data_IF_068107760401
#
_entry.id   IF_068107760401
#
_cell.length_a   1.000
_cell.length_b   1.000
_cell.length_c   1.000
_cell.angle_alpha   90.00
_cell.angle_beta   90.00
_cell.angle_gamma   90.00
#
_symmetry.space_group_name_H-M   'P 1'
#
loop_
_entity.id
_entity.type
_entity.pdbx_description
1 polymer ?
#
# COMPACT_ATOMS: atom_id res chain seq x y z
N UNK A 1 -59.62 -5.86 -7.20
CA UNK A 1 -58.52 -7.26 -7.77
C UNK A 1 -57.45 -6.97 -6.95
N UNK A 2 -57.21 -7.68 -6.38
CA UNK A 2 -55.49 -8.18 -5.43
C UNK A 2 -54.78 -8.09 -6.73
N UNK A 3 -53.58 -7.74 -6.47
CA UNK A 3 -52.30 -7.63 -7.42
C UNK A 3 -51.07 -8.40 -6.64
N UNK A 4 -51.20 -9.39 -6.48
CA UNK A 4 -50.34 -10.40 -5.75
C UNK A 4 -48.61 -9.89 -6.42
N UNK A 5 -47.98 -9.79 -5.58
CA UNK A 5 -46.55 -9.21 -5.23
C UNK A 5 -46.33 -10.82 -5.52
N UNK A 6 -45.19 -10.94 -6.70
CA UNK A 6 -44.65 -12.10 -6.94
C UNK A 6 -43.62 -12.90 -6.12
N UNK A 7 -43.58 -14.05 -5.86
CA UNK A 7 -42.83 -14.06 -4.60
C UNK A 7 -41.33 -14.15 -4.87
N UNK A 8 -39.78 -13.18 -4.00
CA UNK A 8 -38.81 -13.15 -4.32
C UNK A 8 -38.01 -14.28 -4.52
N UNK A 9 -37.94 -14.89 -5.84
CA UNK A 9 -37.09 -15.68 -6.47
C UNK A 9 -35.66 -15.99 -5.71
N UNK A 10 -35.59 -17.22 -4.87
CA UNK A 10 -33.91 -17.89 -4.28
C UNK A 10 -33.21 -17.07 -5.68
N UNK A 11 -32.30 -16.42 -4.65
CA UNK A 11 -31.15 -15.80 -5.45
C UNK A 11 -30.41 -17.25 -5.94
N UNK A 12 -30.12 -17.44 -7.23
CA UNK A 12 -29.82 -17.85 -7.99
C UNK A 12 -28.28 -18.44 -7.63
N UNK A 13 -28.25 -19.80 -7.25
CA UNK A 13 -26.44 -20.70 -7.36
C UNK A 13 -25.84 -19.87 -8.77
N UNK A 14 -24.60 -19.40 -7.64
CA UNK A 14 -23.64 -19.12 -8.44
C UNK A 14 -23.12 -20.07 -9.18
N UNK A 15 -22.82 -20.39 -10.27
CA UNK A 15 -22.45 -21.45 -11.57
C UNK A 15 -21.05 -21.30 -11.17
N UNK A 16 -20.84 -21.76 -10.08
CA UNK A 16 -19.18 -22.10 -9.97
C UNK A 16 -18.68 -23.28 -10.36
N UNK A 17 -19.57 -24.16 -10.48
CA UNK A 17 -19.53 -25.27 -10.88
C UNK A 17 -19.16 -26.16 -9.94
N UNK A 18 -19.83 -26.08 -8.42
CA UNK A 18 -19.31 -26.82 -7.07
C UNK A 18 -20.53 -27.42 -6.66
N UNK A 19 -20.99 -28.76 -7.07
CA UNK A 19 -22.43 -29.60 -6.38
C UNK A 19 -22.50 -30.03 -4.96
N UNK A 20 -21.31 -29.82 -4.04
CA UNK A 20 -21.16 -30.19 -3.10
C UNK A 20 -20.92 -29.38 -1.67
N UNK A 21 -21.49 -28.41 -2.02
CA UNK A 21 -21.76 -27.15 -0.69
C UNK A 21 -23.35 -27.85 -0.27
N UNK A 22 -23.11 -28.77 1.32
CA UNK A 22 -23.67 -28.43 1.96
C UNK A 22 -23.29 -27.72 2.89
N UNK A 23 -24.27 -26.69 2.96
CA UNK A 23 -23.90 -25.71 4.77
C UNK A 23 -24.10 -26.85 5.80
N UNK A 24 -23.00 -26.17 6.65
CA UNK A 24 -22.80 -27.21 7.92
C UNK A 24 -23.32 -26.56 8.84
N UNK A 25 -24.60 -25.60 8.71
CA UNK A 25 -26.11 -25.28 9.85
C UNK A 25 -27.18 -25.80 9.14
N UNK A 26 -27.53 -26.36 9.70
CA UNK A 26 -29.13 -26.92 8.61
C UNK A 26 -30.17 -25.48 9.23
N UNK A 27 -30.43 -25.37 7.57
CA UNK A 27 -31.89 -23.94 7.94
C UNK A 27 -32.87 -24.38 8.53
N UNK A 28 -32.98 -24.14 10.20
CA UNK A 28 -34.09 -24.61 10.89
C UNK A 28 -34.84 -22.94 10.89
N UNK A 29 -34.27 -21.94 10.38
CA UNK A 29 -34.57 -20.77 10.55
C UNK A 29 -35.08 -20.36 8.81
N UNK A 30 -36.44 -20.11 8.32
CA UNK A 30 -36.57 -18.93 7.78
C UNK A 30 -36.42 -17.75 7.80
N UNK A 31 -35.31 -17.47 7.35
CA UNK A 31 -34.45 -15.88 7.18
C UNK A 31 -35.47 -14.80 6.63
N UNK A 32 -36.01 -13.86 7.67
CA UNK A 32 -37.39 -13.09 7.43
C UNK A 32 -36.74 -12.21 6.34
N UNK A 33 -36.39 -12.21 4.80
CA UNK A 33 -35.73 -11.37 4.14
C UNK A 33 -35.96 -9.81 3.89
N UNK A 34 -37.26 -9.40 4.63
CA UNK A 34 -37.52 -8.27 5.05
C UNK A 34 -36.96 -7.34 5.95
N UNK A 35 -36.45 -7.97 7.06
CA UNK A 35 -35.67 -7.62 8.36
C UNK A 35 -34.54 -6.93 7.79
N UNK A 36 -34.56 -4.96 7.85
CA UNK A 36 -33.48 -4.19 7.74
C UNK A 36 -32.27 -4.97 9.04
N UNK A 37 -31.09 -5.33 8.65
CA UNK A 37 -29.92 -5.61 9.57
C UNK A 37 -29.87 -4.17 10.55
N UNK A 38 -29.51 -4.98 11.50
CA UNK A 38 -29.42 -3.64 12.69
C UNK A 38 -27.92 -2.33 12.33
N UNK A 39 -26.93 -3.44 11.51
CA UNK A 39 -25.88 -2.75 11.26
C UNK A 39 -25.90 -1.35 9.79
N UNK A 40 -27.51 -1.27 9.68
CA UNK A 40 -27.81 -0.70 8.49
C UNK A 40 -28.78 0.38 9.37
N UNK A 41 -29.32 0.20 10.57
CA UNK A 41 -29.85 1.59 11.14
C UNK A 41 -29.24 1.91 11.62
N UNK A 42 -29.73 3.15 11.97
CA UNK A 42 -28.69 4.52 13.28
C UNK A 42 -28.53 4.16 14.23
N UNK A 43 -27.44 4.26 14.65
CA UNK A 43 -27.32 3.76 16.28
C UNK A 43 -27.93 4.89 17.10
N UNK A 44 -28.78 4.70 17.95
CA UNK A 44 -29.22 5.48 19.36
C UNK A 44 -29.12 4.81 20.55
N UNK A 45 -29.11 5.78 21.68
CA UNK A 45 -29.38 5.11 22.87
C UNK A 45 -30.14 4.03 23.21
N UNK A 46 -31.10 3.69 22.74
CA UNK A 46 -32.10 2.32 22.74
C UNK A 46 -31.53 1.56 21.83
N UNK A 47 -30.99 1.68 21.07
CA UNK A 47 -30.00 0.57 19.98
C UNK A 47 -28.67 0.30 20.16
N UNK A 48 -27.93 0.98 20.94
CA UNK A 48 -26.86 1.02 20.60
C UNK A 48 -26.04 -0.51 20.77
N UNK A 49 -26.99 -0.99 21.80
CA UNK A 49 -26.48 -2.56 22.77
C UNK A 49 -26.29 -3.38 21.55
N UNK A 50 -27.35 -3.35 20.63
CA UNK A 50 -27.72 -4.33 19.63
C UNK A 50 -26.88 -4.12 18.58
N UNK A 51 -25.78 -3.50 18.01
CA UNK A 51 -25.08 -2.91 16.85
C UNK A 51 -23.62 -4.05 17.54
N UNK A 52 -23.85 -3.95 18.65
CA UNK A 52 -22.33 -5.03 19.98
C UNK A 52 -22.62 -6.15 19.21
N UNK A 53 -21.40 -6.75 18.83
CA UNK A 53 -20.95 -8.14 19.02
C UNK A 53 -20.45 -8.48 20.52
N UNK A 54 -21.14 -8.72 20.98
CA UNK A 54 -20.70 -8.86 22.74
C UNK A 54 -20.19 -10.08 22.94
N UNK A 55 -20.14 -11.22 21.96
CA UNK A 55 -19.30 -12.04 22.53
C UNK A 55 -18.07 -11.74 21.67
N UNK A 56 -17.72 -10.99 20.56
CA UNK A 56 -16.45 -10.61 20.14
C UNK A 56 -16.04 -9.51 21.16
N UNK A 57 -16.52 -8.38 21.78
CA UNK A 57 -16.34 -7.82 22.73
C UNK A 57 -16.13 -8.09 24.04
N UNK A 58 -16.35 -9.26 24.48
CA UNK A 58 -16.04 -10.13 25.63
C UNK A 58 -14.74 -10.44 25.40
N UNK A 59 -14.44 -11.22 24.63
CA UNK A 59 -13.30 -11.90 24.48
C UNK A 59 -12.10 -10.88 24.26
N UNK A 60 -12.25 -9.74 23.25
CA UNK A 60 -10.82 -9.00 23.31
C UNK A 60 -10.82 -7.73 23.99
N UNK A 61 -11.84 -7.19 24.24
CA UNK A 61 -12.21 -6.32 25.21
C UNK A 61 -11.98 -6.62 27.24
N UNK A 62 -13.29 -7.17 27.34
CA UNK A 62 -13.41 -7.49 28.65
C UNK A 62 -12.24 -8.36 29.18
N UNK A 63 -12.44 -9.60 28.59
CA UNK A 63 -11.19 -10.45 29.18
C UNK A 63 -9.63 -10.07 29.26
N UNK A 64 -9.42 -9.17 28.02
CA UNK A 64 -8.11 -8.78 28.41
C UNK A 64 -8.05 -7.53 29.36
N UNK A 65 -8.73 -7.03 29.92
CA UNK A 65 -9.06 -5.73 30.76
C UNK A 65 -9.01 -6.46 31.96
N UNK A 66 -9.61 -8.04 32.53
CA UNK A 66 -9.60 -8.67 33.60
C UNK A 66 -8.34 -9.38 33.78
N UNK A 67 -7.52 -9.77 32.85
CA UNK A 67 -6.12 -10.08 32.61
C UNK A 67 -4.96 -8.96 32.96
N UNK A 68 -5.49 -7.69 32.41
CA UNK A 68 -4.35 -6.59 33.02
C UNK A 68 -4.45 -6.38 34.56
N UNK A 69 -6.13 -6.11 34.74
CA UNK A 69 -6.66 -5.80 36.33
C UNK A 69 -5.85 -7.20 37.13
N UNK A 70 -5.62 -8.80 36.57
CA UNK A 70 -5.20 -9.70 37.39
C UNK A 70 -3.47 -9.41 37.83
N UNK A 71 -2.92 -8.79 37.48
CA UNK A 71 -1.71 -8.16 37.76
C UNK A 71 -1.36 -7.18 38.66
N UNK A 72 -2.49 -6.84 39.53
CA UNK A 72 -2.01 -6.54 40.55
C UNK A 72 -1.75 -7.68 42.05
N UNK A 73 -2.54 -9.05 41.85
CA UNK A 73 -1.89 -9.69 42.34
C UNK A 73 -1.47 -11.42 42.08
N UNK A 74 -1.54 -11.50 40.67
CA UNK A 74 -0.31 -12.45 40.22
C UNK A 74 0.78 -11.81 39.71
N UNK A 75 1.69 -12.32 40.50
CA UNK A 75 3.55 -12.05 40.12
C UNK A 75 3.85 -12.56 39.11
N UNK A 76 4.37 -11.87 38.38
CA UNK A 76 5.31 -12.21 36.84
C UNK A 76 6.72 -12.62 37.35
N UNK A 77 6.17 -14.24 37.03
CA UNK A 77 7.91 -15.34 37.13
C UNK A 77 8.74 -14.84 35.83
N UNK A 78 9.90 -14.69 36.27
CA UNK A 78 10.90 -15.02 34.49
C UNK A 78 10.87 -15.86 33.56
N UNK A 79 10.27 -17.10 34.02
CA UNK A 79 10.10 -18.38 33.33
C UNK A 79 8.83 -18.11 32.39
N UNK A 80 7.73 -17.50 33.14
CA UNK A 80 6.65 -17.57 32.39
C UNK A 80 6.52 -16.38 32.02
N UNK A 81 7.24 -15.35 32.04
CA UNK A 81 7.59 -14.27 31.06
C UNK A 81 8.15 -14.81 29.24
N UNK A 82 9.11 -15.43 30.09
CA UNK A 82 10.33 -16.31 28.81
C UNK A 82 8.97 -16.68 27.86
N UNK A 83 8.75 -17.63 28.57
CA UNK A 83 7.68 -18.68 27.97
C UNK A 83 6.42 -17.91 27.21
N UNK A 84 6.12 -16.73 27.84
CA UNK A 84 4.65 -16.02 27.18
C UNK A 84 5.59 -15.27 25.81
N UNK A 85 6.93 -14.73 26.19
CA UNK A 85 6.96 -14.14 24.72
C UNK A 85 7.88 -15.19 23.70
N UNK A 86 8.17 -16.08 23.90
CA UNK A 86 8.37 -17.61 23.02
C UNK A 86 7.13 -17.82 22.32
N UNK A 87 5.75 -17.78 23.33
CA UNK A 87 4.76 -18.55 22.50
C UNK A 87 3.94 -17.28 22.01
N UNK A 88 4.17 -15.80 22.29
CA UNK A 88 3.63 -14.64 21.32
C UNK A 88 4.16 -15.25 20.20
N UNK A 89 5.43 -15.37 19.68
CA UNK A 89 6.06 -15.43 18.64
C UNK A 89 5.38 -16.49 17.68
N UNK A 90 5.79 -17.76 18.44
CA UNK A 90 4.99 -18.67 17.94
C UNK A 90 2.97 -19.04 16.97
N UNK A 91 2.39 -17.96 18.42
CA UNK A 91 1.27 -17.65 17.71
C UNK A 91 0.94 -16.88 16.76
N UNK A 92 1.47 -15.66 16.54
CA UNK A 92 2.08 -14.78 15.65
C UNK A 92 2.61 -15.71 14.21
N UNK A 93 3.07 -16.69 14.38
CA UNK A 93 3.73 -17.49 13.21
C UNK A 93 2.68 -17.96 12.74
N UNK A 94 1.49 -18.84 13.68
CA UNK A 94 0.30 -19.30 13.28
C UNK A 94 -0.01 -18.52 12.14
N UNK A 95 -0.38 -16.98 12.72
CA UNK A 95 -0.57 -15.91 11.73
C UNK A 95 -0.35 -15.70 10.43
N UNK A 96 0.98 -15.21 10.79
CA UNK A 96 1.79 -14.50 9.29
C UNK A 96 2.44 -15.64 8.20
N UNK A 97 2.79 -17.02 8.81
CA UNK A 97 3.30 -18.01 8.38
C UNK A 97 2.38 -18.44 8.01
N UNK A 98 1.47 -19.10 8.73
CA UNK A 98 -0.35 -20.25 8.45
C UNK A 98 -1.04 -19.18 7.51
N UNK A 99 -2.11 -18.76 8.24
CA UNK A 99 -3.50 -18.23 7.90
C UNK A 99 -3.40 -17.45 6.91
N UNK A 100 -2.34 -16.18 6.92
CA UNK A 100 -1.89 -15.40 6.29
C UNK A 100 -0.78 -15.74 4.60
N UNK A 101 0.21 -16.31 4.95
CA UNK A 101 1.07 -16.58 3.50
C UNK A 101 0.71 -17.82 3.30
N UNK A 102 0.36 -19.11 3.78
CA UNK A 102 0.38 -20.16 3.40
C UNK A 102 -1.32 -20.26 2.82
N UNK A 103 -2.28 -19.88 3.59
CA UNK A 103 -3.31 -20.39 3.18
C UNK A 103 -4.01 -19.20 2.86
N UNK A 104 -3.88 -17.95 3.04
CA UNK A 104 -4.44 -16.73 2.01
C UNK A 104 -3.99 -16.38 1.10
N UNK A 105 -3.00 -16.66 0.85
CA UNK A 105 -1.97 -16.58 -0.66
C UNK A 105 -1.38 -17.48 -1.37
N UNK A 106 -1.52 -18.77 -0.65
CA UNK A 106 -0.53 -19.57 -1.39
C UNK A 106 0.75 -19.04 -1.55
N UNK A 107 1.30 -18.38 -0.74
CA UNK A 107 2.19 -17.79 -1.40
C UNK A 107 3.93 -19.14 -1.49
N UNK A 108 3.58 -20.31 -0.28
CA UNK A 108 4.05 -21.25 -0.29
C UNK A 108 3.51 -22.76 -0.29
N UNK A 109 4.00 -23.72 -0.29
CA UNK A 109 3.50 -24.87 0.21
C UNK A 109 4.35 -25.32 1.38
N UNK A 110 2.95 -26.38 2.47
CA UNK A 110 3.93 -27.15 3.20
C UNK A 110 3.60 -28.66 3.44
N UNK A 111 4.47 -29.28 4.30
CA UNK A 111 4.49 -30.56 4.49
C UNK A 111 2.88 -30.79 5.51
N UNK A 112 2.23 -31.53 5.57
CA UNK A 112 1.31 -32.46 6.36
C UNK A 112 1.98 -31.52 8.02
N UNK A 113 3.10 -32.13 8.43
CA UNK A 113 4.06 -31.37 9.58
C UNK A 113 3.69 -30.31 9.78
N UNK A 114 4.05 -29.25 9.12
CA UNK A 114 4.12 -28.32 9.54
C UNK A 114 2.69 -26.87 9.18
N UNK A 115 1.48 -27.93 8.16
CA UNK A 115 0.85 -27.78 8.61
C UNK A 115 -0.23 -27.57 9.97
N UNK A 116 -0.49 -28.63 9.88
CA UNK A 116 -0.65 -28.95 11.67
C UNK A 116 -0.07 -27.91 12.77
N UNK A 117 0.95 -27.90 12.55
CA UNK A 117 2.02 -27.36 13.39
C UNK A 117 1.19 -25.81 13.31
N UNK A 118 1.03 -25.13 12.57
CA UNK A 118 1.33 -23.44 11.79
C UNK A 118 -0.63 -23.65 12.26
N UNK A 119 -2.01 -24.55 12.29
CA UNK A 119 -3.16 -24.49 12.44
C UNK A 119 -3.11 -24.77 13.85
N UNK A 120 -2.45 -25.34 14.47
CA UNK A 120 -2.39 -25.31 16.18
C UNK A 120 -1.72 -24.03 16.64
N UNK A 121 -0.64 -23.76 16.26
CA UNK A 121 -0.27 -22.43 17.17
C UNK A 121 -1.48 -21.21 16.49
N UNK A 122 -1.74 -21.11 15.08
CA UNK A 122 -2.73 -20.32 15.06
C UNK A 122 -3.93 -19.90 15.57
N UNK A 123 -4.53 -21.42 16.10
CA UNK A 123 -6.10 -21.25 16.99
C UNK A 123 -5.79 -20.92 18.24
N UNK A 124 -4.07 -20.51 18.70
CA UNK A 124 -3.57 -20.14 19.66
C UNK A 124 -3.54 -18.58 20.14
N UNK A 125 -3.90 -17.84 18.70
CA UNK A 125 -3.87 -16.58 18.42
C UNK A 125 -5.47 -15.60 18.92
N UNK A 126 -6.47 -16.82 18.79
CA UNK A 126 -8.22 -16.91 18.96
C UNK A 126 -8.48 -15.53 17.74
N UNK A 127 -8.27 -15.64 16.77
CA UNK A 127 -8.60 -14.85 15.86
C UNK A 127 -9.47 -15.56 14.52
N UNK A 128 -10.02 -16.60 14.88
CA UNK A 128 -11.03 -17.48 14.19
C UNK A 128 -10.13 -18.42 13.09
N UNK A 129 -11.10 -19.09 13.30
CA UNK A 129 -10.45 -20.41 11.60
C UNK A 129 -9.80 -20.00 10.90
N UNK A 130 -8.60 -20.87 10.49
CA UNK A 130 -8.11 -20.61 9.27
C UNK A 130 -9.04 -20.48 8.21
N UNK A 131 -10.16 -20.98 7.83
CA UNK A 131 -11.37 -20.73 6.56
C UNK A 131 -11.84 -19.84 6.46
N UNK A 132 -12.14 -19.22 7.88
CA UNK A 132 -12.75 -17.58 8.32
C UNK A 132 -12.03 -16.10 7.64
N UNK A 133 -10.99 -16.67 8.74
CA UNK A 133 -9.66 -15.67 8.53
C UNK A 133 -9.09 -15.28 7.46
N UNK A 134 -8.99 -16.39 6.81
CA UNK A 134 -8.54 -16.48 4.85
C UNK A 134 -9.39 -15.78 4.18
N UNK A 135 -10.49 -16.56 4.37
CA UNK A 135 -11.46 -15.76 3.58
C UNK A 135 -11.85 -14.08 3.46
N UNK A 136 -11.76 -13.97 4.72
CA UNK A 136 -12.08 -12.11 4.62
C UNK A 136 -10.64 -11.94 4.69
N UNK A 137 -9.41 -12.16 4.67
CA UNK A 137 -8.55 -11.33 4.52
C UNK A 137 -8.31 -11.57 2.82
N UNK A 138 -8.48 -12.44 2.34
CA UNK A 138 -8.95 -12.18 0.45
C UNK A 138 -9.83 -11.06 -0.03
N UNK A 139 -11.11 -11.11 1.11
CA UNK A 139 -11.87 -9.67 0.16
C UNK A 139 -11.56 -8.56 0.77
N UNK A 140 -10.62 -8.37 1.60
CA UNK A 140 -9.77 -7.59 1.82
C UNK A 140 -9.18 -7.14 1.01
N UNK A 141 -8.29 -8.01 0.26
CA UNK A 141 -7.31 -8.03 -0.74
C UNK A 141 -8.12 -7.14 -2.24
N UNK A 142 -8.73 -8.10 -2.39
CA UNK A 142 -9.65 -7.76 -3.51
C UNK A 142 -10.71 -6.88 -3.68
N UNK A 143 -11.17 -5.95 -1.96
CA UNK A 143 -12.11 -5.04 -2.36
C UNK A 143 -11.52 -4.26 -1.02
N UNK A 144 -10.08 -3.98 -0.95
CA UNK A 144 -8.94 -2.77 -0.16
C UNK A 144 -10.30 -1.16 -0.44
N UNK A 145 -9.80 -0.68 0.60
CA UNK A 145 -10.61 0.12 0.73
C UNK A 145 -12.13 0.41 0.32
N UNK A 146 -12.68 0.04 0.20
CA UNK A 146 -14.24 -0.25 -0.18
C UNK A 146 -15.41 -0.63 1.04
N UNK A 147 -16.47 -0.40 0.64
CA UNK A 147 -17.48 -0.72 1.59
C UNK A 147 -17.43 -2.31 1.57
N UNK A 148 -17.33 -3.22 0.80
CA UNK A 148 -16.73 -4.80 0.92
C UNK A 148 -15.69 -5.61 1.81
N UNK A 149 -14.76 -4.38 2.17
CA UNK A 149 -13.58 -4.72 2.87
C UNK A 149 -14.08 -4.97 4.37
N UNK A 150 -14.12 -5.99 4.63
CA UNK A 150 -14.36 -6.80 6.37
C UNK A 150 -14.23 -5.81 7.38
N UNK A 151 -12.52 -4.89 6.91
CA UNK A 151 -12.59 -4.36 8.32
C UNK A 151 -11.64 -2.79 7.34
N UNK A 152 -12.41 -2.29 6.44
CA UNK A 152 -12.16 -0.77 6.00
C UNK A 152 -11.59 0.28 6.90
N UNK A 153 -10.51 0.60 6.53
CA UNK A 153 -9.47 1.49 6.99
C UNK A 153 -10.92 3.07 6.62
N UNK A 154 -11.05 3.13 5.44
CA UNK A 154 -12.21 4.07 5.49
C UNK A 154 -13.40 4.73 6.41
N UNK A 155 -13.37 3.19 7.42
CA UNK A 155 -14.53 4.13 8.63
C UNK A 155 -13.82 4.41 9.86
N UNK A 156 -12.10 4.45 9.66
CA UNK A 156 -11.72 4.91 10.56
C UNK A 156 -10.32 4.31 11.20
N UNK A 157 -9.68 4.97 11.79
CA UNK A 157 -8.64 3.78 12.79
C UNK A 157 -9.10 3.09 13.69
N UNK A 158 -10.19 3.98 14.14
CA UNK A 158 -10.44 2.42 15.52
C UNK A 158 -11.51 1.89 14.95
N UNK A 159 -12.07 2.30 14.00
CA UNK A 159 -12.94 0.88 13.36
C UNK A 159 -12.24 -0.28 12.85
N UNK A 160 -11.06 0.20 11.87
CA UNK A 160 -9.64 -0.65 11.39
C UNK A 160 -9.47 -1.66 12.51
N UNK A 161 -8.65 -0.65 13.69
CA UNK A 161 -8.22 -1.55 14.74
C UNK A 161 -9.14 -2.34 15.46
N UNK A 162 -10.29 -2.52 16.20
CA UNK A 162 -10.96 -2.71 16.92
C UNK A 162 -12.15 -3.00 16.61
N UNK A 163 -13.05 -2.11 16.22
CA UNK A 163 -14.29 -1.95 15.87
C UNK A 163 -15.29 -2.79 15.18
N UNK A 164 -14.34 -3.28 13.95
CA UNK A 164 -14.77 -3.96 12.88
C UNK A 164 -15.31 -5.47 14.02
N UNK A 165 -14.75 -5.90 15.03
CA UNK A 165 -14.75 -6.91 15.71
C UNK A 165 -15.86 -6.60 16.83
N UNK A 166 -15.89 -5.77 17.06
CA UNK A 166 -17.21 -4.76 18.20
C UNK A 166 -18.33 -4.69 17.34
N UNK A 167 -18.26 -4.27 16.44
CA UNK A 167 -19.72 -4.00 15.91
C UNK A 167 -20.03 -5.25 15.25
N UNK A 168 -21.57 -5.46 14.92
CA UNK A 168 -21.89 -6.19 14.00
C UNK A 168 -21.82 -5.70 12.53
N UNK A 169 -21.96 -6.54 11.76
CA UNK A 169 -21.40 -6.01 10.22
C UNK A 169 -22.34 -7.24 9.89
N UNK A 170 -23.33 -6.54 8.43
CA UNK A 170 -24.18 -7.34 7.16
C UNK A 170 -23.44 -7.87 6.80
N UNK A 171 -24.02 -9.30 6.79
CA UNK A 171 -22.82 -10.11 6.01
C UNK A 171 -22.89 -10.15 4.30
N UNK A 172 -24.34 -9.78 3.94
CA UNK A 172 -24.37 -9.30 2.56
C UNK A 172 -23.21 -8.23 2.54
N UNK A 173 -22.98 -7.04 3.09
CA UNK A 173 -21.85 -6.59 2.81
C UNK A 173 -20.73 -6.87 1.98
N UNK A 174 -20.34 -7.56 2.98
CA UNK A 174 -18.92 -8.29 3.07
C UNK A 174 -18.86 -8.93 1.82
N UNK A 175 -17.23 -8.33 1.41
CA UNK A 175 -17.14 -9.04 -0.18
C UNK A 175 -16.68 -10.63 -0.52
N UNK A 176 -17.20 -11.01 -1.76
CA UNK A 176 -17.02 -12.24 -1.72
C UNK A 176 -15.30 -13.02 -2.65
N UNK A 177 -15.25 -14.23 -1.99
CA UNK A 177 -13.53 -14.46 -2.67
C UNK A 177 -13.81 -15.77 -2.63
N UNK A 178 -13.06 -16.28 -3.71
CA UNK A 178 -12.73 -18.05 -3.91
C UNK A 178 -12.15 -18.77 -3.00
N UNK A 179 -12.91 -19.88 -1.89
CA UNK A 179 -12.43 -20.29 -0.96
C UNK A 179 -12.33 -21.87 -1.15
N UNK A 180 -12.20 -22.59 -2.44
CA UNK A 180 -11.97 -23.90 -2.87
C UNK A 180 -11.08 -24.79 -2.57
N UNK A 181 -9.71 -24.19 -2.84
CA UNK A 181 -8.73 -24.52 -2.27
C UNK A 181 -8.90 -25.02 -0.09
N UNK A 182 -9.60 -24.14 0.13
CA UNK A 182 -9.26 -24.02 1.69
C UNK A 182 -10.14 -24.98 2.28
N UNK A 183 -11.53 -25.59 1.09
CA UNK A 183 -12.27 -26.48 1.60
C UNK A 183 -11.86 -28.00 1.31
N UNK A 184 -10.81 -27.70 0.15
CA UNK A 184 -10.31 -29.10 -0.04
C UNK A 184 -8.70 -30.00 0.63
N UNK A 185 -8.60 -28.86 1.66
CA UNK A 185 -7.46 -29.05 2.07
C UNK A 185 -8.10 -29.78 3.50
N UNK A 186 -7.61 -31.06 4.08
CA UNK A 186 -8.40 -31.70 5.26
C UNK A 186 -7.66 -30.97 6.43
N UNK A 187 -6.67 -30.27 6.46
CA UNK A 187 -6.31 -29.34 8.09
C UNK A 187 -7.13 -28.32 8.23
N UNK A 188 -7.35 -27.59 6.96
CA UNK A 188 -8.45 -26.32 7.34
C UNK A 188 -9.34 -26.95 7.73
N UNK A 189 -9.97 -27.78 7.04
CA UNK A 189 -11.43 -28.28 7.05
C UNK A 189 -11.85 -29.30 8.64
N UNK A 190 -10.50 -29.75 9.04
CA UNK A 190 -10.34 -30.46 10.68
C UNK A 190 -10.82 -29.43 11.37
N UNK A 191 -9.50 -27.68 11.70
CA UNK A 191 -9.11 -27.20 12.52
C UNK A 191 -10.63 -26.31 12.44
N UNK A 192 -11.16 -25.81 11.33
CA UNK A 192 -12.55 -24.98 11.06
C UNK A 192 -13.81 -25.90 12.35
N UNK A 193 -14.03 -27.17 11.93
CA UNK A 193 -14.72 -28.26 12.28
C UNK A 193 -14.59 -28.35 14.14
N UNK A 194 -13.64 -28.10 14.69
CA UNK A 194 -13.02 -28.27 16.08
C UNK A 194 -12.25 -27.06 16.22
N UNK A 195 -13.00 -25.76 16.06
CA UNK A 195 -12.07 -24.57 16.12
C UNK A 195 -12.02 -23.87 17.50
N UNK A 196 -13.52 -24.04 18.37
CA UNK A 196 -13.57 -23.66 19.59
C UNK A 196 -12.66 -24.95 20.28
N UNK A 197 -12.28 -26.36 20.00
CA UNK A 197 -11.39 -27.26 21.19
C UNK A 197 -10.25 -26.63 21.07
N UNK A 198 -9.51 -26.04 19.32
CA UNK A 198 -8.32 -25.68 19.33
C UNK A 198 -8.17 -24.60 19.94
N UNK A 199 -8.96 -23.92 19.64
CA UNK A 199 -8.52 -22.47 21.21
C UNK A 199 -8.93 -22.80 22.48
N UNK A 200 -9.97 -23.35 22.97
CA UNK A 200 -9.67 -23.27 24.18
C UNK A 200 -8.09 -24.49 24.95
N UNK A 201 -7.94 -25.13 23.91
CA UNK A 201 -6.70 -25.67 24.25
C UNK A 201 -5.19 -24.86 23.86
N UNK A 202 -4.96 -24.78 22.93
CA UNK A 202 -3.89 -23.70 21.94
C UNK A 202 -3.69 -22.33 22.99
N UNK A 203 -4.79 -22.08 23.26
CA UNK A 203 -4.68 -20.59 23.56
C UNK A 203 -5.06 -19.94 25.14
N UNK A 204 -5.52 -21.13 25.54
CA UNK A 204 -5.77 -20.86 27.48
C UNK A 204 -5.28 -22.36 27.97
N UNK A 205 -5.52 -23.71 28.10
CA UNK A 205 -4.78 -24.87 28.67
C UNK A 205 -3.43 -25.61 28.37
N UNK A 206 -3.12 -25.20 27.47
CA UNK A 206 -1.56 -25.51 26.56
C UNK A 206 -0.31 -24.48 26.98
N UNK A 207 -0.99 -23.32 27.11
CA UNK A 207 -0.04 -22.18 27.69
C UNK A 207 0.34 -22.70 29.53
N UNK A 208 -1.05 -22.09 30.17
CA UNK A 208 -1.23 -22.72 31.25
C UNK A 208 -0.69 -24.08 32.32
N UNK A 209 -0.86 -24.86 31.41
CA UNK A 209 -0.18 -26.20 31.53
C UNK A 209 1.39 -26.31 31.69
N UNK A 210 2.11 -25.73 31.05
CA UNK A 210 3.18 -25.70 30.34
C UNK A 210 3.93 -25.00 32.02
N UNK A 211 3.19 -23.65 32.21
CA UNK A 211 4.22 -22.97 33.39
C UNK A 211 3.90 -23.54 34.68
N UNK A 212 2.08 -24.46 34.54
CA UNK A 212 2.03 -25.25 35.89
C UNK A 212 2.67 -26.47 35.80
N UNK A 213 3.38 -27.06 34.90
CA UNK A 213 3.60 -28.77 35.27
C UNK A 213 5.05 -28.28 35.84
N UNK A 214 5.45 -27.17 34.71
CA UNK A 214 7.17 -26.99 34.82
C UNK A 214 7.82 -26.28 35.73
N UNK A 215 6.68 -25.54 36.10
CA UNK A 215 7.91 -24.45 37.35
C UNK A 215 6.92 -24.24 37.92
N UNK A 216 5.17 -24.65 38.28
CA UNK A 216 4.48 -24.56 39.19
C UNK A 216 3.88 -23.13 39.03
N UNK A 217 3.89 -22.73 38.07
CA UNK A 217 2.87 -21.49 37.91
C UNK A 217 2.16 -21.35 37.21
N UNK A 218 0.67 -22.04 38.23
CA UNK A 218 -0.64 -22.31 36.71
C UNK A 218 -1.38 -20.79 36.67
N UNK A 219 -0.95 -19.94 37.81
CA UNK A 219 -1.80 -18.61 38.25
C UNK A 219 -1.46 -17.96 36.87
N UNK A 220 -0.32 -17.58 37.07
CA UNK A 220 0.80 -16.62 36.16
C UNK A 220 0.67 -17.74 34.87
N UNK A 221 0.74 -18.72 34.36
CA UNK A 221 0.72 -19.56 33.47
C UNK A 221 -0.77 -18.95 32.58
N UNK A 222 -1.65 -18.78 33.29
CA UNK A 222 -3.22 -18.49 32.89
C UNK A 222 -3.47 -16.98 32.63
N UNK A 223 -2.87 -16.61 33.77
CA UNK A 223 -2.99 -14.43 32.89
C UNK A 223 -1.85 -14.39 32.33
N UNK A 224 -0.60 -14.20 32.28
CA UNK A 224 0.35 -13.92 31.40
C UNK A 224 0.87 -14.79 29.61
N UNK A 225 0.59 -16.13 30.43
CA UNK A 225 1.07 -16.98 28.88
C UNK A 225 -0.25 -17.02 27.74
N UNK A 226 -1.79 -17.01 28.94
CA UNK A 226 -2.83 -17.56 28.00
C UNK A 226 -3.63 -16.04 28.00
N UNK A 227 -4.08 -15.49 28.77
CA UNK A 227 -4.93 -14.46 28.75
C UNK A 227 -4.36 -13.13 28.39
N UNK A 228 -2.89 -12.71 28.89
CA UNK A 228 -2.33 -11.33 27.97
C UNK A 228 -1.73 -11.53 26.66
N UNK A 229 -1.11 -12.32 26.45
CA UNK A 229 -0.59 -12.94 25.31
C UNK A 229 -1.11 -12.65 24.00
N UNK A 230 -2.59 -13.93 24.58
CA UNK A 230 -3.77 -13.63 23.32
C UNK A 230 -4.11 -12.82 23.16
N UNK A 231 -3.88 -11.18 24.13
CA UNK A 231 -4.17 -9.66 23.89
C UNK A 231 -3.36 -9.08 23.10
N UNK A 232 -2.28 -9.67 23.45
CA UNK A 232 -0.94 -8.80 22.98
C UNK A 232 -1.02 -8.95 21.17
N UNK A 233 -0.88 -10.39 20.78
CA UNK A 233 -1.18 -11.09 18.99
C UNK A 233 -1.82 -10.48 18.95
N UNK A 234 -3.72 -10.21 19.22
CA UNK A 234 -4.76 -9.48 18.54
C UNK A 234 -4.30 -8.07 18.32
N UNK A 235 -3.76 -7.42 19.40
CA UNK A 235 -3.59 -5.79 19.05
C UNK A 235 -2.74 -5.96 18.08
N UNK A 236 -2.00 -6.64 17.88
CA UNK A 236 0.02 -6.87 16.88
C UNK A 236 -1.19 -7.31 15.67
N UNK A 237 -1.80 -7.92 15.30
CA UNK A 237 -2.66 -8.12 14.28
C UNK A 237 -3.25 -7.06 13.94
N UNK A 238 -4.26 -6.57 15.03
CA UNK A 238 -5.07 -5.24 14.73
C UNK A 238 -3.98 -4.11 14.05
N UNK A 239 -3.23 -3.91 14.53
CA UNK A 239 -2.30 -2.51 13.91
C UNK A 239 -2.45 -2.80 12.36
N UNK A 240 -1.81 -4.23 12.11
CA UNK A 240 -1.93 -4.10 10.48
C UNK A 240 -3.42 -3.93 9.52
N UNK A 241 -4.16 -4.08 9.92
CA UNK A 241 -5.58 -3.64 9.83
C UNK A 241 -5.75 -1.92 9.73
N UNK A 242 -5.16 -1.71 11.04
CA UNK A 242 -4.98 0.15 11.16
C UNK A 242 -4.01 0.96 10.76
N UNK A 243 -2.70 0.33 11.63
CA UNK A 243 -1.74 1.49 11.44
C UNK A 243 -0.79 1.11 10.01
N UNK A 244 -0.89 0.34 9.69
CA UNK A 244 -0.85 -0.50 8.38
C UNK A 244 -1.30 0.69 7.20
N UNK A 245 -2.26 0.85 7.37
CA UNK A 245 -3.40 1.67 6.58
C UNK A 245 -3.07 3.20 6.56
N UNK A 246 -2.41 3.50 7.77
CA UNK A 246 -2.41 5.13 8.32
C UNK A 246 -0.96 5.32 8.14
N UNK A 247 -0.27 4.79 8.87
CA UNK A 247 1.48 5.40 9.01
C UNK A 247 2.30 4.56 7.83
N UNK A 248 3.30 5.21 7.41
CA UNK A 248 4.08 4.63 6.68
C UNK A 248 4.46 5.47 5.05
N UNK A 249 5.06 4.88 4.24
CA UNK A 249 5.37 5.09 2.89
C UNK A 249 4.44 4.37 2.14
N UNK A 250 4.32 4.55 0.83
CA UNK A 250 3.58 4.05 -0.23
C UNK A 250 4.82 3.54 -1.32
N UNK A 251 5.89 3.25 -1.32
CA UNK A 251 6.77 3.19 -2.25
C UNK A 251 6.07 2.23 -3.55
N UNK A 252 5.48 1.59 -3.62
CA UNK A 252 4.96 0.56 -4.83
C UNK A 252 3.78 1.56 -5.40
N UNK A 253 2.43 1.25 -4.48
CA UNK A 253 1.33 1.92 -4.95
C UNK A 253 0.58 3.20 -4.00
N UNK A 254 -0.49 4.13 -4.57
CA UNK A 254 -1.02 4.88 -3.63
C UNK A 254 -2.45 4.87 -4.07
N UNK A 255 -2.68 3.95 -5.15
CA UNK A 255 -4.06 4.16 -4.71
C UNK A 255 -5.36 3.76 -3.88
N UNK A 256 -4.45 3.05 -2.67
CA UNK A 256 -5.34 2.14 -2.14
C UNK A 256 -4.53 2.74 -1.02
N UNK A 257 -5.00 2.64 0.60
CA UNK A 257 -4.21 3.05 1.50
C UNK A 257 -3.47 2.62 2.45
N UNK A 258 -2.71 1.00 2.21
CA UNK A 258 -1.56 0.36 2.71
C UNK A 258 0.04 1.08 2.29
N UNK A 259 0.30 0.84 3.73
CA UNK A 259 1.94 1.53 3.38
C UNK A 259 2.78 0.63 4.11
N UNK A 260 4.02 0.88 4.18
CA UNK A 260 5.03 0.29 4.57
C UNK A 260 5.66 1.05 5.72
N UNK A 261 5.90 0.54 6.69
CA UNK A 261 6.22 1.00 8.13
C UNK A 261 7.47 0.37 9.07
N UNK A 262 8.18 0.88 9.60
CA UNK A 262 8.96 -0.12 10.03
C UNK A 262 8.66 -0.40 11.52
N UNK A 263 8.66 0.65 12.79
CA UNK A 263 7.58 0.45 13.41
C UNK A 263 6.63 -0.46 13.19
N UNK A 264 5.60 -0.06 12.19
CA UNK A 264 4.62 -1.24 12.21
C UNK A 264 5.37 -3.12 12.14
N UNK A 265 6.19 -3.09 11.13
CA UNK A 265 6.73 -4.41 10.83
C UNK A 265 7.23 -5.14 12.37
N UNK A 266 7.95 -3.80 12.86
CA UNK A 266 8.46 -4.40 14.46
C UNK A 266 7.09 -5.43 15.38
N UNK A 267 6.06 -4.33 15.21
CA UNK A 267 5.10 -4.58 16.01
C UNK A 267 4.33 -6.14 15.48
N UNK A 268 4.05 -6.02 14.35
CA UNK A 268 3.41 -7.26 13.65
C UNK A 268 4.50 -8.00 12.52
N UNK A 269 5.37 -8.33 13.10
CA UNK A 269 6.20 -9.89 13.16
C UNK A 269 6.51 -9.66 11.22
N UNK A 270 6.79 -8.08 11.06
CA UNK A 270 6.94 -8.07 9.24
C UNK A 270 5.89 -7.96 8.45
N UNK A 271 4.83 -7.89 8.95
CA UNK A 271 3.33 -7.90 8.43
C UNK A 271 3.24 -5.95 7.89
N UNK A 272 4.42 -5.22 8.69
CA UNK A 272 4.08 -3.91 8.47
C UNK A 272 4.86 -3.63 6.97
N UNK A 273 5.39 -3.93 6.16
CA UNK A 273 5.59 -4.08 5.14
C UNK A 273 4.02 -4.24 3.97
N UNK A 274 3.56 -3.42 4.26
CA UNK A 274 1.59 -3.44 3.68
C UNK A 274 1.99 -2.86 2.57
N UNK A 275 2.37 -2.17 1.78
CA UNK A 275 2.25 -1.47 0.22
C UNK A 275 2.69 -2.30 -0.36
N UNK A 276 4.02 -3.19 0.11
CA UNK A 276 4.59 -4.17 -0.59
C UNK A 276 3.38 -5.49 -0.68
N UNK A 277 3.03 -5.65 0.20
CA UNK A 277 2.20 -6.91 0.45
C UNK A 277 0.98 -6.89 -0.17
N UNK A 278 0.32 -5.85 -0.35
CA UNK A 278 -1.03 -5.57 -1.16
C UNK A 278 -0.88 -5.16 -2.47
N UNK A 279 0.81 -5.16 -3.31
CA UNK A 279 1.05 -5.26 -4.57
C UNK A 279 1.32 -6.46 -4.94
N UNK A 280 1.88 -7.11 -4.33
CA UNK A 280 2.58 -8.08 -4.39
C UNK A 280 1.84 -9.31 -3.41
N UNK A 281 0.80 -9.86 -3.88
CA UNK A 281 0.40 -10.37 -2.54
C UNK A 281 0.84 -12.09 -2.32
N UNK A 282 1.53 -12.49 -3.24
CA UNK A 282 1.55 -13.45 -3.21
C UNK A 282 3.13 -14.36 -3.01
N UNK A 283 4.06 -13.03 -2.96
CA UNK A 283 5.16 -12.98 -2.95
C UNK A 283 5.37 -13.38 -1.32
N UNK A 284 5.91 -14.56 -0.43
CA UNK A 284 6.42 -15.24 0.45
C UNK A 284 6.57 -14.21 2.01
N UNK A 285 7.09 -12.85 0.98
CA UNK A 285 8.08 -12.14 1.95
C UNK A 285 6.56 -10.61 2.06
N UNK A 286 6.82 -10.07 2.82
CA UNK A 286 6.63 -8.89 3.35
C UNK A 286 7.85 -8.30 3.11
N UNK A 287 8.63 -8.34 3.79
CA UNK A 287 10.35 -7.54 3.62
C UNK A 287 11.49 -8.46 2.61
N UNK A 288 11.45 -7.35 1.82
CA UNK A 288 12.46 -7.68 0.25
C UNK A 288 13.63 -7.89 0.88
N UNK A 289 14.04 -7.09 1.42
CA UNK A 289 15.31 -6.91 1.79
C UNK A 289 16.04 -7.88 3.10
N UNK A 290 17.27 -8.45 2.88
CA UNK A 290 17.34 -9.27 3.44
C UNK A 290 17.84 -8.47 5.13
N UNK A 291 17.96 -7.40 5.82
CA UNK A 291 18.26 -6.89 6.86
C UNK A 291 17.13 -6.55 6.86
N UNK A 292 15.77 -6.00 6.61
CA UNK A 292 14.01 -5.31 7.17
C UNK A 292 13.86 -6.82 7.54
N UNK A 293 13.20 -6.42 8.30
CA UNK A 293 12.90 -7.32 9.96
C UNK A 293 11.58 -7.86 9.37
N UNK A 294 11.49 -8.94 9.14
CA UNK A 294 10.19 -10.13 8.59
C UNK A 294 10.59 -11.45 9.32
N UNK A 295 10.80 -11.87 10.75
CA UNK A 295 10.86 -13.29 11.49
C UNK A 295 10.32 -14.11 11.00
N UNK A 296 8.95 -13.82 9.49
CA UNK A 296 8.32 -14.88 9.31
C UNK A 296 8.84 -15.58 7.98
N UNK A 297 9.74 -14.38 7.15
CA UNK A 297 10.19 -14.18 5.75
C UNK A 297 11.34 -16.16 6.60
N UNK A 298 12.29 -15.16 7.30
CA UNK A 298 13.19 -16.47 8.09
C UNK A 298 12.76 -17.62 8.70
N UNK A 299 11.61 -17.52 9.22
CA UNK A 299 11.08 -19.00 9.49
C UNK A 299 10.75 -19.87 8.83
N UNK A 300 9.99 -19.45 7.50
CA UNK A 300 9.48 -19.94 6.47
C UNK A 300 10.76 -20.61 5.49
N UNK A 301 11.76 -19.37 5.85
CA UNK A 301 13.13 -19.90 4.46
C UNK A 301 14.15 -21.29 5.92
N UNK A 302 13.83 -21.01 7.13
CA UNK A 302 14.07 -22.49 7.80
C UNK A 302 13.50 -23.74 7.78
N UNK A 303 12.09 -23.55 8.04
CA UNK A 303 11.55 -24.41 7.28
C UNK A 303 11.66 -25.34 5.58
N UNK A 304 11.84 -24.40 4.90
CA UNK A 304 12.57 -24.89 3.13
C UNK A 304 13.81 -25.50 3.77
N UNK A 305 14.78 -24.95 4.30
CA UNK A 305 16.09 -25.91 4.23
C UNK A 305 15.63 -27.09 4.97
N UNK A 306 14.51 -27.22 6.04
CA UNK A 306 14.41 -28.85 6.97
C UNK A 306 13.54 -29.41 5.85
N UNK A 307 13.17 -28.95 4.42
CA UNK A 307 12.20 -29.80 3.92
C UNK A 307 10.68 -29.72 4.15
N UNK A 308 10.76 -28.94 4.80
CA UNK A 308 9.14 -28.97 5.52
C UNK A 308 7.73 -28.08 4.36
N UNK A 309 8.78 -26.68 4.17
CA UNK A 309 8.01 -25.59 3.20
C UNK A 309 9.12 -25.74 1.89
N UNK A 310 7.69 -25.49 0.29
CA UNK A 310 8.61 -25.78 -0.45
C UNK A 310 7.78 -24.58 -1.69
N UNK A 311 8.45 -24.50 -2.74
CA UNK A 311 7.54 -23.78 -3.93
C UNK A 311 7.20 -22.47 -3.43
N UNK A 312 8.31 -21.86 -2.55
CA UNK A 312 8.25 -20.39 -2.01
C UNK A 312 8.37 -19.61 -3.05
N UNK A 313 7.34 -18.87 -3.49
CA UNK A 313 6.91 -17.71 -4.56
C UNK A 313 7.67 -16.38 -4.41
N UNK A 314 8.25 -15.98 -5.29
CA UNK A 314 8.56 -14.57 -5.19
C UNK A 314 8.71 -13.70 -6.67
N UNK A 315 8.19 -12.72 -6.25
CA UNK A 315 8.02 -11.75 -7.54
C UNK A 315 9.49 -11.30 -8.14
N UNK A 316 9.73 -11.46 -9.08
CA UNK A 316 11.25 -11.15 -10.23
C UNK A 316 11.60 -9.23 -9.26
N UNK A 317 12.36 -9.40 -9.50
CA UNK A 317 13.12 -8.07 -9.19
C UNK A 317 12.67 -6.95 -9.59
N UNK A 318 13.03 -7.34 -11.00
CA UNK A 318 12.53 -6.42 -12.46
C UNK A 318 11.40 -5.71 -12.08
N UNK A 319 10.41 -6.78 -11.56
CA UNK A 319 8.95 -6.28 -11.59
C UNK A 319 8.41 -5.71 -10.38
N UNK A 320 9.23 -5.78 -9.39
CA UNK A 320 9.31 -4.92 -7.93
C UNK A 320 10.19 -3.66 -8.54
N UNK A 321 10.99 -3.81 -9.27
CA UNK A 321 11.47 -2.18 -9.53
C UNK A 321 11.03 -1.35 -10.72
N UNK A 322 10.19 -2.30 -11.37
CA UNK A 322 9.03 -1.44 -12.12
C UNK A 322 8.18 -0.70 -11.30
N UNK A 323 7.46 -1.14 -10.27
CA UNK A 323 6.38 -0.75 -9.36
C UNK A 323 7.11 0.77 -8.73
N UNK A 324 8.27 0.14 -8.32
CA UNK A 324 9.08 1.29 -7.89
C UNK A 324 9.32 2.84 -8.11
N UNK A 325 9.33 1.94 -9.45
CA UNK A 325 10.20 3.39 -10.61
C UNK A 325 8.82 4.24 -10.82
N UNK A 326 7.83 3.53 -11.17
CA UNK A 326 6.91 4.15 -11.52
C UNK A 326 6.22 4.82 -10.29
N UNK A 327 6.37 4.32 -9.01
CA UNK A 327 5.23 5.16 -8.02
C UNK A 327 6.45 6.83 -7.63
N UNK A 328 7.86 6.41 -8.04
CA UNK A 328 8.64 7.59 -7.70
C UNK A 328 8.67 8.31 -8.75
N UNK A 329 8.12 8.00 -10.41
CA UNK A 329 8.05 9.29 -11.33
C UNK A 329 6.69 10.15 -11.17
N UNK A 330 5.81 9.30 -10.63
CA UNK A 330 4.63 9.42 -9.87
C UNK A 330 4.75 11.10 -9.46
N UNK A 331 4.96 10.70 -7.78
CA UNK A 331 5.50 12.10 -6.99
C UNK A 331 6.42 12.82 -7.68
N UNK A 332 7.65 12.58 -8.31
CA UNK A 332 8.33 13.20 -9.12
C UNK A 332 7.60 13.83 -10.09
N UNK A 333 6.67 13.59 -10.42
CA UNK A 333 5.85 14.59 -11.29
C UNK A 333 4.58 15.47 -10.79
N UNK A 334 4.33 15.20 -9.88
CA UNK A 334 3.18 15.47 -8.73
C UNK A 334 4.23 16.99 -7.96
N UNK A 335 5.32 16.82 -7.93
CA UNK A 335 6.59 18.07 -7.51
C UNK A 335 6.56 18.80 -8.35
N UNK A 336 6.94 18.13 -9.88
CA UNK A 336 7.23 18.55 -11.10
C UNK A 336 5.81 20.26 -11.28
N UNK A 337 4.90 19.24 -11.31
CA UNK A 337 3.35 20.10 -11.31
C UNK A 337 3.26 21.38 -10.45
N UNK A 338 4.47 21.50 -9.42
CA UNK A 338 3.97 22.13 -8.54
C UNK A 338 4.95 23.70 -8.51
N UNK A 339 5.38 23.56 -9.79
CA UNK A 339 6.84 24.77 -9.78
C UNK A 339 6.59 25.53 -11.10
N UNK A 340 7.13 26.71 -10.92
CA UNK A 340 6.86 27.51 -11.66
C UNK A 340 7.84 27.23 -12.74
N UNK A 341 7.39 26.71 -14.32
CA UNK A 341 8.28 26.46 -15.55
C UNK A 341 8.18 27.54 -16.28
N UNK A 342 7.64 28.81 -16.05
CA UNK A 342 7.28 29.70 -17.33
C UNK A 342 6.21 29.44 -17.83
N UNK A 343 5.55 30.19 -19.04
CA UNK A 343 4.46 30.66 -20.02
C UNK A 343 5.23 28.99 -20.66
N UNK A 344 4.17 28.08 -20.74
CA UNK A 344 4.28 27.34 -22.29
C UNK A 344 4.59 27.86 -23.46
N UNK A 345 5.41 27.26 -24.55
CA UNK A 345 5.62 27.95 -25.54
C UNK A 345 4.52 28.23 -26.14
N UNK A 346 3.49 26.71 -26.45
CA UNK A 346 2.60 26.75 -26.98
C UNK A 346 1.36 28.51 -26.83
N UNK A 347 1.91 29.06 -25.52
CA UNK A 347 0.67 30.19 -25.00
C UNK A 347 1.59 31.55 -25.24
N UNK A 348 2.82 31.34 -25.85
CA UNK A 348 3.75 32.77 -26.27
C UNK A 348 3.44 32.84 -27.53
N UNK A 349 3.32 34.77 -27.67
CA UNK A 349 2.96 35.17 -29.23
C UNK A 349 4.13 35.13 -30.08
N UNK A 350 4.08 34.35 -31.45
CA UNK A 350 5.01 34.05 -32.76
C UNK A 350 5.36 35.83 -32.78
N UNK A 351 6.28 36.16 -32.34
CA UNK A 351 7.51 37.64 -32.85
C UNK A 351 7.86 37.41 -33.96
N UNK A 352 8.12 38.36 -35.43
CA UNK A 352 8.90 38.48 -36.24
C UNK A 352 10.95 38.69 -35.49
N UNK A 353 11.49 38.81 -36.78
CA UNK A 353 12.70 39.11 -36.31
C UNK A 353 12.41 40.75 -36.23
N UNK A 354 12.29 41.84 -37.40
CA UNK A 354 12.21 42.92 -37.25
C UNK A 354 11.35 43.30 -35.68
N UNK A 355 10.32 42.79 -35.29
CA UNK A 355 9.57 43.28 -34.57
C UNK A 355 10.60 43.01 -33.07
N UNK A 356 10.91 42.01 -32.91
CA UNK A 356 11.73 41.45 -32.37
C UNK A 356 13.00 42.55 -31.33
N UNK A 357 13.71 43.18 -33.11
CA UNK A 357 15.27 43.75 -32.82
C UNK A 357 14.34 45.31 -32.61
N UNK A 358 13.08 45.94 -33.27
CA UNK A 358 12.40 47.01 -32.77
C UNK A 358 11.54 46.98 -31.25
N UNK A 359 11.38 46.35 -31.01
CA UNK A 359 10.92 46.26 -29.27
C UNK A 359 12.00 46.33 -28.29
N UNK A 360 13.52 45.67 -28.38
CA UNK A 360 14.22 45.67 -28.00
C UNK A 360 14.75 47.26 -27.84
N UNK A 361 14.71 47.45 -28.68
CA UNK A 361 15.41 49.63 -29.24
C UNK A 361 14.21 50.67 -28.76
N UNK A 362 12.79 49.75 -28.30
CA UNK A 362 12.00 50.76 -27.70
C UNK A 362 11.79 50.74 -26.10
N UNK A 363 12.70 49.98 -25.85
CA UNK A 363 12.86 49.94 -24.04
C UNK A 363 12.97 48.59 -23.63
N UNK A 364 12.10 47.44 -23.94
CA UNK A 364 12.49 46.13 -23.15
C UNK A 364 13.91 45.56 -23.74
N UNK A 365 14.47 45.06 -22.98
CA UNK A 365 15.41 44.08 -22.99
C UNK A 365 15.14 42.82 -23.32
N UNK A 366 14.99 42.93 -24.62
CA UNK A 366 14.87 41.57 -24.98
C UNK A 366 15.96 40.48 -25.69
N UNK A 367 15.86 39.31 -25.54
CA UNK A 367 17.48 38.20 -25.61
C UNK A 367 16.73 36.81 -26.24
N UNK A 368 17.11 36.46 -27.46
CA UNK A 368 16.80 35.76 -28.28
C UNK A 368 17.55 34.37 -27.78
N UNK A 369 17.30 33.19 -26.98
CA UNK A 369 17.93 31.96 -26.56
C UNK A 369 17.32 30.55 -27.25
N UNK A 370 17.69 30.30 -28.19
CA UNK A 370 17.67 28.97 -28.94
C UNK A 370 15.74 29.11 -29.66
N UNK A 371 15.72 30.27 -30.21
CA UNK A 371 14.26 30.47 -30.94
C UNK A 371 13.29 31.46 -29.97
N UNK A 372 13.82 30.93 -28.58
CA UNK A 372 12.53 31.73 -27.94
C UNK A 372 13.19 33.38 -27.12
N UNK A 373 12.21 33.96 -27.28
CA UNK A 373 12.67 35.76 -26.90
C UNK A 373 12.45 35.74 -25.74
N UNK A 374 13.08 36.42 -24.86
CA UNK A 374 13.59 36.20 -22.94
C UNK A 374 13.12 38.15 -22.60
N UNK A 375 12.28 38.34 -21.58
CA UNK A 375 12.48 39.71 -21.27
C UNK A 375 13.54 39.57 -20.11
N UNK A 376 14.80 40.24 -20.29
CA UNK A 376 15.63 40.22 -19.28
C UNK A 376 15.79 41.30 -18.67
N UNK A 377 14.72 41.96 -18.92
CA UNK A 377 14.76 43.81 -18.07
C UNK A 377 14.95 44.05 -17.00
N UNK A 378 13.94 42.91 -16.07
CA UNK A 378 14.44 43.16 -14.44
C UNK A 378 15.64 42.44 -14.01
N UNK A 379 16.08 41.33 -14.96
CA UNK A 379 17.31 40.61 -14.09
C UNK A 379 18.69 40.97 -14.95
N UNK A 380 18.46 42.13 -15.46
CA UNK A 380 19.72 42.39 -16.19
C UNK A 380 20.95 43.05 -15.07
N UNK A 381 20.59 43.58 -13.61
CA UNK A 381 20.83 43.86 -12.76
C UNK A 381 21.42 43.43 -11.64
N UNK A 382 21.04 41.57 -11.93
CA UNK A 382 21.23 40.52 -10.79
C UNK A 382 21.74 39.50 -11.54
N UNK A 383 22.58 39.90 -12.81
CA UNK A 383 23.13 39.10 -13.94
C UNK A 383 24.53 38.69 -13.43
N UNK A 384 24.86 37.02 -12.60
CA UNK A 384 26.11 37.23 -12.22
C UNK A 384 27.30 37.59 -13.09
N UNK A 385 27.13 37.20 -14.14
CA UNK A 385 28.47 37.87 -15.02
C UNK A 385 28.21 38.97 -15.35
N UNK A 386 27.63 40.11 -14.97
CA UNK A 386 27.42 41.30 -14.57
C UNK A 386 26.41 41.93 -15.99
N UNK A 387 26.25 43.21 -15.57
CA UNK A 387 25.74 43.71 -16.85
C UNK A 387 26.05 43.95 -17.71
N UNK A 388 27.31 44.28 -18.34
CA UNK A 388 27.71 44.58 -19.44
C UNK A 388 27.51 43.83 -20.38
N UNK A 389 27.98 42.06 -20.33
CA UNK A 389 27.86 41.36 -20.66
C UNK A 389 26.28 40.80 -21.35
N UNK A 390 25.08 41.00 -20.56
CA UNK A 390 23.97 40.75 -20.90
C UNK A 390 23.32 42.03 -22.05
N UNK A 391 23.64 43.21 -21.41
CA UNK A 391 23.43 44.35 -22.43
C UNK A 391 23.90 44.35 -23.82
N UNK A 392 25.20 43.34 -24.02
CA UNK A 392 25.38 43.21 -25.39
C UNK A 392 24.95 42.39 -26.04
N UNK A 393 24.49 41.70 -24.99
CA UNK A 393 23.27 40.64 -26.16
C UNK A 393 21.74 40.78 -26.34
N UNK A 394 21.51 41.87 -26.10
CA UNK A 394 20.35 43.26 -25.88
C UNK A 394 19.91 42.84 -27.80
N UNK A 395 18.48 42.82 -27.55
CA UNK A 395 18.10 42.73 -29.38
C UNK A 395 18.90 41.45 -30.31
N UNK A 396 19.86 40.37 -30.16
CA UNK A 396 20.57 39.39 -30.58
C UNK A 396 20.11 38.12 -30.15
N UNK A 397 20.38 37.39 -30.71
CA UNK A 397 20.54 36.12 -30.73
C UNK A 397 21.90 35.49 -29.77
N UNK A 398 21.59 35.67 -28.89
CA UNK A 398 22.61 35.06 -27.92
C UNK A 398 22.73 33.26 -27.44
N UNK A 399 22.48 32.63 -28.33
CA UNK A 399 22.05 31.04 -28.21
C UNK A 399 23.92 30.14 -28.09
N UNK A 400 24.44 30.89 -28.77
CA UNK A 400 26.11 30.58 -28.89
C UNK A 400 26.49 30.76 -27.48
N UNK A 401 26.58 32.20 -26.91
CA UNK A 401 27.20 32.66 -25.79
C UNK A 401 26.29 32.29 -24.66
N UNK A 402 25.24 31.69 -24.70
CA UNK A 402 24.49 30.87 -23.68
C UNK A 402 24.94 29.25 -23.22
N UNK A 403 24.73 28.64 -24.26
CA UNK A 403 24.96 26.98 -24.75
C UNK A 403 26.64 26.75 -24.69
N UNK A 404 27.23 27.63 -24.42
CA UNK A 404 28.79 26.80 -24.05
C UNK A 404 29.80 27.36 -25.28
N UNK A 405 29.18 28.42 -26.42
CA UNK A 405 30.59 28.95 -26.94
C UNK A 405 31.27 30.42 -26.38
N UNK A 406 30.58 30.45 -25.26
CA UNK A 406 31.69 31.35 -24.21
C UNK A 406 31.35 30.98 -22.71
N UNK A 407 30.21 30.81 -22.35
CA UNK A 407 30.13 30.06 -21.16
C UNK A 407 28.91 29.02 -20.74
N UNK A 408 28.60 27.70 -20.40
CA UNK A 408 28.07 27.03 -20.40
C UNK A 408 26.88 26.97 -19.55
N UNK A 409 25.90 28.11 -19.50
CA UNK A 409 25.09 28.16 -18.22
C UNK A 409 24.68 26.93 -17.65
N UNK A 410 24.35 26.88 -16.50
CA UNK A 410 23.99 25.67 -15.34
C UNK A 410 22.89 25.67 -15.98
N UNK A 411 22.18 24.09 -15.26
CA UNK A 411 20.70 24.14 -15.19
C UNK A 411 20.13 25.22 -14.64
N UNK A 412 20.41 26.08 -13.35
CA UNK A 412 19.80 27.00 -12.57
C UNK A 412 19.52 28.32 -13.35
N UNK A 413 20.64 28.50 -14.15
CA UNK A 413 20.71 29.60 -15.15
C UNK A 413 19.54 29.70 -16.06
N UNK A 414 19.11 27.95 -16.85
CA UNK A 414 18.14 27.62 -17.72
C UNK A 414 16.78 27.77 -17.23
N UNK A 415 16.40 27.28 -15.61
CA UNK A 415 15.17 27.26 -14.85
C UNK A 415 14.90 28.88 -15.05
N UNK A 416 15.55 29.74 -14.27
CA UNK A 416 15.77 31.18 -13.91
C UNK A 416 15.01 31.66 -15.80
N UNK A 417 15.62 31.66 -17.29
CA UNK A 417 15.35 31.91 -18.00
C UNK A 417 14.19 31.08 -18.76
N UNK A 418 13.96 30.39 -18.50
CA UNK A 418 12.58 29.46 -18.27
C UNK A 418 11.08 31.02 -18.02
N UNK A 419 11.40 31.35 -16.84
CA UNK A 419 10.58 32.04 -16.26
C UNK A 419 10.35 33.81 -17.17
N UNK A 420 11.84 33.71 -17.92
CA UNK A 420 11.74 34.87 -18.35
C UNK A 420 10.79 35.12 -19.90
N UNK A 421 10.28 34.21 -20.47
CA UNK A 421 9.72 33.98 -21.65
C UNK A 421 9.02 34.87 -22.03
N UNK A 422 9.05 35.71 -23.14
CA UNK A 422 8.08 36.97 -23.76
C UNK A 422 7.63 36.10 -24.89
N UNK A 423 8.35 35.55 -26.01
CA UNK A 423 7.74 35.13 -27.19
C UNK A 423 8.61 33.99 -27.94
N UNK A 424 8.13 33.92 -29.42
CA UNK A 424 8.89 32.63 -29.58
C UNK A 424 9.15 33.51 -30.85
N UNK A 425 10.57 33.03 -31.73
CA UNK A 425 10.67 33.88 -32.98
C UNK A 425 10.33 33.44 -34.07
N UNK A 426 9.45 34.27 -34.46
CA UNK A 426 8.93 33.40 -36.29
C UNK A 426 10.37 32.87 -36.93
N UNK A 427 10.43 31.36 -37.34
CA UNK A 427 11.47 31.17 -38.10
C UNK A 427 12.74 31.27 -37.27
N UNK A 428 13.19 31.56 -36.14
CA UNK A 428 13.75 31.36 -34.94
C UNK A 428 13.74 30.00 -34.18
N UNK A 429 13.05 29.36 -34.30
CA UNK A 429 12.41 27.79 -33.85
C UNK A 429 11.48 27.50 -35.09
N UNK A 430 11.27 27.96 -36.65
CA UNK A 430 10.10 27.30 -37.11
C UNK A 430 10.94 26.31 -37.89
N UNK A 431 10.42 24.91 -37.90
CA UNK A 431 10.50 23.61 -39.09
C UNK A 431 11.04 22.35 -38.76
N UNK A 432 12.31 22.35 -37.95
CA UNK A 432 12.82 21.18 -38.31
C UNK A 432 12.19 20.82 -36.53
N UNK A 433 11.92 21.27 -35.66
CA UNK A 433 11.60 20.37 -34.34
C UNK A 433 9.91 20.32 -34.66
N UNK A 434 9.28 21.58 -35.23
CA UNK A 434 7.76 21.14 -35.43
C UNK A 434 7.11 20.61 -36.58
N UNK A 435 8.04 20.64 -37.99
CA UNK A 435 7.84 19.62 -38.81
C UNK A 435 8.55 17.86 -38.64
N UNK A 436 9.27 18.04 -37.78
CA UNK A 436 10.16 16.48 -37.88
C UNK A 436 8.53 15.75 -36.46
N UNK A 437 8.06 16.94 -35.42
CA UNK A 437 6.64 16.92 -34.56
C UNK A 437 5.42 16.63 -35.90
N UNK A 438 5.44 17.01 -37.14
CA UNK A 438 4.38 17.16 -37.87
C UNK A 438 4.16 16.09 -39.21
N UNK A 439 6.00 15.72 -39.81
CA UNK A 439 5.58 14.97 -40.33
C UNK A 439 6.48 13.76 -40.67
N UNK A 440 6.83 13.58 -39.45
CA UNK A 440 7.85 12.11 -38.90
C UNK A 440 6.69 11.71 -37.51
N UNK A 441 5.74 11.38 -38.50
CA UNK A 441 4.47 10.74 -37.01
C UNK A 441 5.28 9.46 -36.84
N UNK A 442 5.91 9.19 -35.83
CA UNK A 442 5.64 8.31 -34.71
C UNK A 442 7.23 8.18 -33.70
N UNK A 443 6.39 8.77 -32.58
CA UNK A 443 7.70 9.17 -31.30
C UNK A 443 8.25 9.76 -30.75
N UNK A 444 7.20 11.12 -30.85
CA UNK A 444 7.43 12.26 -29.96
C UNK A 444 6.55 12.40 -28.86
N UNK A 445 7.03 11.57 -27.91
CA UNK A 445 6.26 11.06 -26.90
C UNK A 445 6.31 12.22 -25.61
N UNK A 446 5.28 13.06 -26.05
CA UNK A 446 4.40 14.35 -24.89
C UNK A 446 4.79 13.31 -23.61
N UNK A 447 6.08 13.61 -22.82
CA UNK A 447 6.35 13.09 -21.52
C UNK A 447 5.02 13.70 -20.71
N UNK A 448 3.56 13.07 -20.51
CA UNK A 448 2.54 13.34 -19.56
C UNK A 448 2.94 12.63 -18.25
N UNK A 449 2.51 13.05 -17.13
CA UNK A 449 2.87 12.63 -15.88
C UNK A 449 1.18 11.10 -16.00
N UNK A 450 1.46 10.50 -15.14
CA UNK A 450 -0.24 9.39 -14.69
C UNK A 450 -1.76 10.29 -14.53
N UNK A 451 -1.93 11.11 -14.27
CA UNK A 451 -2.96 12.22 -14.61
C UNK A 451 -2.84 12.85 -16.07
N UNK A 452 -2.11 12.50 -16.97
CA UNK A 452 -1.95 13.34 -18.32
C UNK A 452 -1.50 14.68 -18.48
N UNK A 453 -1.21 15.17 -17.39
CA UNK A 453 -0.08 16.96 -17.07
C UNK A 453 1.05 16.76 -17.97
N UNK A 454 1.21 17.79 -18.88
CA UNK A 454 2.48 17.76 -19.31
C UNK A 454 3.76 18.19 -18.41
N UNK A 455 4.65 17.21 -18.61
CA UNK A 455 6.15 17.39 -17.78
C UNK A 455 7.15 17.88 -18.35
N UNK A 456 7.74 18.68 -18.04
CA UNK A 456 9.26 19.46 -17.96
C UNK A 456 10.39 18.16 -17.42
N UNK A 457 11.23 17.30 -17.97
CA UNK A 457 12.20 16.95 -17.37
C UNK A 457 13.95 17.79 -17.74
N UNK A 458 14.69 17.25 -16.60
CA UNK A 458 15.59 18.18 -16.63
C UNK A 458 16.50 18.12 -17.29
N UNK A 459 17.12 18.88 -18.49
CA UNK A 459 17.83 18.66 -19.59
C UNK A 459 17.07 18.67 -20.80
N UNK A 460 15.48 18.73 -20.94
CA UNK A 460 14.75 18.77 -22.17
C UNK A 460 14.31 20.07 -22.16
N UNK A 461 14.64 21.42 -21.20
CA UNK A 461 14.84 22.73 -21.51
C UNK A 461 14.98 23.25 -22.93
N UNK A 462 13.88 24.06 -23.30
CA UNK A 462 14.03 24.11 -24.47
C UNK A 462 15.37 25.27 -25.34
N UNK A 463 15.93 25.94 -24.11
CA UNK A 463 16.72 26.71 -24.29
C UNK A 463 18.43 25.41 -24.22
N UNK A 464 18.32 24.63 -23.66
CA UNK A 464 19.07 23.92 -23.53
C UNK A 464 19.76 23.27 -24.83
N UNK A 465 20.83 23.41 -25.75
CA UNK A 465 21.05 22.83 -27.16
C UNK A 465 22.36 21.83 -26.36
N UNK A 466 22.06 20.56 -26.72
CA UNK A 466 22.85 19.57 -26.92
C UNK A 466 23.82 19.52 -27.77
N UNK A 467 25.51 19.71 -26.74
CA UNK A 467 26.28 19.74 -27.99
C UNK A 467 26.47 17.89 -28.85
N UNK A 468 26.60 18.10 -29.55
CA UNK A 468 26.85 16.68 -30.36
C UNK A 468 28.18 16.22 -29.48
N UNK A 469 28.50 14.82 -29.10
CA UNK A 469 28.97 13.85 -28.65
C UNK A 469 29.83 13.74 -29.72
N UNK A 470 31.33 14.32 -29.53
CA UNK A 470 32.24 14.50 -30.16
C UNK A 470 32.61 12.60 -30.59
N UNK A 471 32.56 12.32 -32.10
CA UNK A 471 32.93 11.20 -32.31
C UNK A 471 34.05 10.70 -32.02
N UNK A 472 34.46 9.48 -31.40
CA UNK A 472 35.58 9.10 -30.96
C UNK A 472 37.14 8.75 -31.70
N UNK A 473 36.39 9.89 -33.27
CA UNK A 473 37.61 9.94 -34.17
C UNK A 473 38.25 11.16 -33.98
N UNK A 474 38.09 11.90 -32.69
CA UNK A 474 39.00 13.23 -32.57
C UNK A 474 39.56 13.01 -31.35
N UNK A 475 40.88 12.33 -31.18
CA UNK A 475 41.86 11.99 -30.30
C UNK A 475 42.81 11.37 -31.00
#
# INVERSE_FOLDING_TARGET
>A
MSTSVPAAAQAKAFPDGTTDYKPLRGSSAKADLNKVHISDQPMTWSNWHQHVNWLNTTFIVFIPILGLISCFWVPLKLNTAIFSVVYYFNTGLGITGGYHRLWAHSSYKATTPLKIYLAAVGAGAMEGSIRWWSRDHRAHHRYTDTVKDPYSVRKGLLYSHLGWMVFKQNPKNTGRTDITDLNEDPVVVWQHRNFIKCVLFMALIFPTAVCGLLWNDWLGGFVYAAILRVAFVQQATFCVNSLAHWLGDQPFDDRNSPRDHVITALVTLGEGYHNFHHEFPSDYRNAIEWWQWDPTKWSITFWKWLGLAYDLKQFRANEIEKGRVQQLQKKLDQKRATLNWGTPLEQLPVIGWDDFVEEAKNGKALVAIAGVIHDVTDFIKDHPGGRALIKSAIGKDATAIFNGGVYYHSNAAHNLLSTMRYGVLRGGCEVEIWKRAQFENKDVTYVNDSAGQRIIRAGNQVTKVTQPIGSADAA
#
